data_IF_201773456684
#
_entry.id   IF_201773456684
#
_cell.length_a   1.000
_cell.length_b   1.000
_cell.length_c   1.000
_cell.angle_alpha   90.00
_cell.angle_beta   90.00
_cell.angle_gamma   90.00
#
_symmetry.space_group_name_H-M   'P 1'
#
loop_
_entity.id
_entity.type
_entity.pdbx_description
1 polymer ?
#
# COMPACT_ATOMS: atom_id res chain seq x y z
N UNK A 1 -54.87 -14.69 -6.87
CA UNK A 1 -53.29 -15.63 -6.87
C UNK A 1 -52.60 -14.19 -6.71
N UNK A 2 -51.28 -13.92 -5.62
CA UNK A 2 -50.66 -12.50 -5.52
C UNK A 2 -49.68 -12.78 -6.95
N UNK A 3 -49.33 -11.54 -7.40
CA UNK A 3 -48.22 -11.06 -8.13
C UNK A 3 -46.99 -11.58 -7.11
N UNK A 4 -46.10 -12.64 -7.66
CA UNK A 4 -44.75 -12.53 -6.68
C UNK A 4 -43.70 -11.10 -7.02
N UNK A 5 -43.25 -10.61 -5.89
CA UNK A 5 -42.61 -9.54 -5.66
C UNK A 5 -41.29 -9.63 -7.01
N UNK A 6 -40.77 -8.79 -7.51
CA UNK A 6 -39.68 -8.25 -8.25
C UNK A 6 -39.01 -7.67 -6.74
N UNK A 7 -38.38 -9.02 -6.69
CA UNK A 7 -37.07 -9.00 -5.27
C UNK A 7 -36.18 -8.32 -6.12
N UNK A 8 -35.54 -7.31 -6.01
CA UNK A 8 -34.40 -6.43 -6.42
C UNK A 8 -33.43 -7.15 -6.01
N UNK A 9 -32.62 -8.11 -7.12
CA UNK A 9 -31.30 -8.06 -6.81
C UNK A 9 -30.64 -7.25 -6.63
N UNK A 10 -29.77 -6.45 -6.26
CA UNK A 10 -28.42 -6.10 -5.95
C UNK A 10 -27.85 -6.40 -7.06
N UNK A 11 -27.62 -5.36 -7.98
CA UNK A 11 -26.58 -6.03 -9.55
C UNK A 11 -25.21 -6.14 -8.38
N UNK A 12 -24.76 -7.43 -8.88
CA UNK A 12 -23.21 -7.30 -8.32
C UNK A 12 -22.08 -6.24 -8.65
N UNK A 13 -21.15 -5.90 -8.43
CA UNK A 13 -20.13 -4.94 -9.58
C UNK A 13 -19.40 -6.08 -10.58
N UNK A 14 -19.78 -7.12 -10.50
CA UNK A 14 -18.91 -7.63 -11.47
C UNK A 14 -20.66 -7.92 -12.95
N UNK A 15 -21.41 -8.10 -12.33
CA UNK A 15 -22.46 -7.44 -13.55
C UNK A 15 -22.59 -6.19 -14.26
N UNK A 16 -22.14 -4.99 -13.91
CA UNK A 16 -21.42 -4.21 -14.19
C UNK A 16 -21.04 -3.89 -16.33
N UNK A 17 -21.97 -2.82 -16.68
CA UNK A 17 -21.62 -2.23 -18.31
C UNK A 17 -20.41 -2.03 -18.29
N UNK A 18 -18.96 -2.78 -18.27
CA UNK A 18 -17.84 -2.53 -18.75
C UNK A 18 -17.71 -1.98 -20.22
N UNK A 19 -18.31 -2.56 -20.97
CA UNK A 19 -18.40 -1.13 -22.02
C UNK A 19 -18.45 0.31 -22.20
N UNK A 20 -19.15 0.66 -21.24
CA UNK A 20 -19.78 2.32 -20.63
C UNK A 20 -18.14 2.44 -20.09
N UNK A 21 -17.60 3.79 -20.89
CA UNK A 21 -16.69 4.71 -20.36
C UNK A 21 -16.88 5.19 -19.06
N UNK A 22 -18.31 5.20 -18.62
CA UNK A 22 -18.48 5.92 -17.51
C UNK A 22 -18.36 4.92 -16.73
N UNK A 23 -18.71 3.43 -16.29
CA UNK A 23 -18.40 2.82 -15.38
C UNK A 23 -16.92 2.58 -15.22
N UNK A 24 -16.37 2.38 -16.43
CA UNK A 24 -14.70 2.23 -16.31
C UNK A 24 -13.74 3.37 -15.67
N UNK A 25 -14.17 4.82 -15.76
CA UNK A 25 -14.02 5.72 -15.27
C UNK A 25 -14.10 6.00 -14.14
N UNK A 26 -15.69 5.68 -13.33
CA UNK A 26 -16.09 5.80 -12.03
C UNK A 26 -15.67 4.78 -11.36
N UNK A 27 -14.78 3.53 -11.84
CA UNK A 27 -14.40 2.37 -10.61
C UNK A 27 -12.82 2.75 -10.83
N UNK A 28 -12.11 3.59 -12.01
CA UNK A 28 -10.81 4.18 -11.29
C UNK A 28 -10.93 4.79 -10.57
N UNK A 29 -11.72 5.84 -10.70
CA UNK A 29 -11.66 7.02 -9.64
C UNK A 29 -12.10 6.38 -8.22
N UNK A 30 -12.92 5.30 -7.84
CA UNK A 30 -13.31 4.75 -7.01
C UNK A 30 -11.70 3.79 -6.41
N UNK A 31 -11.02 3.07 -7.17
CA UNK A 31 -9.75 2.98 -7.28
C UNK A 31 -8.91 3.61 -6.72
N UNK A 32 -8.94 5.08 -6.50
CA UNK A 32 -7.88 5.90 -6.12
C UNK A 32 -8.45 6.57 -5.11
N UNK A 33 -9.57 6.98 -4.76
CA UNK A 33 -10.08 6.89 -4.03
C UNK A 33 -10.05 6.20 -2.58
N UNK A 34 -10.40 4.69 -3.09
CA UNK A 34 -10.16 3.54 -1.88
C UNK A 34 -8.82 3.55 -1.37
N UNK A 35 -7.52 3.52 -2.07
CA UNK A 35 -6.24 3.56 -1.92
C UNK A 35 -5.50 4.56 -1.32
N UNK A 36 -6.43 5.92 -1.42
CA UNK A 36 -5.70 7.16 -0.28
C UNK A 36 -6.77 7.49 0.87
N UNK A 37 -7.96 6.21 0.89
CA UNK A 37 -8.72 5.72 2.07
C UNK A 37 -7.56 5.04 2.94
N UNK A 38 -6.85 4.13 2.27
CA UNK A 38 -6.34 2.98 2.82
C UNK A 38 -4.96 3.70 3.29
N UNK A 39 -4.63 4.80 2.51
CA UNK A 39 -3.09 5.54 3.13
C UNK A 39 -3.58 5.91 4.21
N UNK A 40 -4.87 7.34 4.32
CA UNK A 40 -5.11 7.54 5.87
C UNK A 40 -5.49 6.91 7.06
N UNK A 41 -6.32 5.92 6.67
CA UNK A 41 -6.66 4.83 7.62
C UNK A 41 -5.29 3.94 8.56
N UNK A 42 -4.08 3.97 7.19
CA UNK A 42 -3.01 3.70 8.12
C UNK A 42 -2.16 5.13 8.50
N UNK A 43 -2.07 6.14 8.88
CA UNK A 43 -1.63 7.13 8.77
C UNK A 43 -2.04 7.40 10.19
N UNK A 44 -3.90 7.14 10.45
CA UNK A 44 -4.50 7.19 11.81
C UNK A 44 -3.91 5.99 12.80
N UNK A 45 -4.30 4.79 12.19
CA UNK A 45 -4.20 3.63 13.00
C UNK A 45 -2.64 4.04 13.61
N UNK A 46 -1.67 4.00 12.20
CA UNK A 46 0.27 4.16 12.99
C UNK A 46 0.34 5.11 14.11
N UNK A 47 -0.25 6.42 13.83
CA UNK A 47 -0.49 7.59 15.08
C UNK A 47 -0.62 7.31 16.29
N UNK A 48 -1.89 6.61 16.22
CA UNK A 48 -2.50 6.12 17.32
C UNK A 48 -2.21 4.92 18.14
N UNK A 49 -1.56 4.03 17.40
CA UNK A 49 -0.98 2.39 18.29
C UNK A 49 0.44 2.17 17.91
N UNK A 50 1.20 3.11 17.16
CA UNK A 50 2.24 2.44 16.79
C UNK A 50 3.27 3.68 16.94
N UNK A 51 4.07 3.01 18.25
CA UNK A 51 5.29 4.31 18.90
C UNK A 51 6.57 4.25 17.88
N UNK A 52 7.21 3.64 17.40
CA UNK A 52 7.67 3.75 16.18
C UNK A 52 7.49 4.81 14.97
N UNK A 53 6.16 3.85 14.69
CA UNK A 53 5.61 5.52 13.94
C UNK A 53 5.48 6.65 14.49
N UNK A 54 5.14 7.19 15.61
CA UNK A 54 5.14 8.70 16.03
C UNK A 54 6.84 8.86 15.70
N UNK A 55 7.47 8.65 15.89
CA UNK A 55 8.69 8.97 16.43
C UNK A 55 9.31 9.38 14.98
N UNK A 56 8.85 8.45 13.85
CA UNK A 56 9.64 9.03 12.60
C UNK A 56 9.20 10.28 12.40
N UNK A 57 10.41 10.85 11.31
CA UNK A 57 10.40 12.20 10.78
C UNK A 57 9.07 12.29 9.58
N UNK A 58 8.79 13.44 9.21
CA UNK A 58 7.69 12.98 8.27
C UNK A 58 8.00 12.48 6.95
N UNK A 59 8.91 12.83 6.43
CA UNK A 59 8.93 12.04 4.96
C UNK A 59 8.85 10.41 5.53
N UNK A 60 9.40 9.87 6.55
CA UNK A 60 9.37 8.23 6.90
C UNK A 60 8.16 7.87 7.25
N UNK A 61 7.20 8.78 8.21
CA UNK A 61 5.64 8.44 7.78
C UNK A 61 4.92 8.71 6.67
N UNK A 62 5.01 8.91 5.51
CA UNK A 62 4.30 9.16 4.70
C UNK A 62 5.18 7.62 3.82
N UNK A 63 6.76 7.46 3.80
CA UNK A 63 6.59 6.08 2.94
C UNK A 63 6.05 4.60 3.88
N UNK A 64 5.96 5.12 5.14
CA UNK A 64 5.37 3.88 6.42
C UNK A 64 3.61 3.52 5.41
N UNK A 65 3.42 4.95 5.31
CA UNK A 65 1.81 4.81 4.82
C UNK A 65 1.82 4.38 3.40
N UNK A 66 3.05 4.56 2.25
CA UNK A 66 2.54 4.04 0.92
C UNK A 66 2.97 2.46 1.13
N UNK A 67 4.09 2.13 2.01
CA UNK A 67 4.38 0.61 2.49
C UNK A 67 3.43 0.16 2.32
N UNK A 68 2.61 0.16 3.69
CA UNK A 68 1.40 -0.34 3.97
C UNK A 68 0.14 -0.53 2.95
N UNK A 69 0.04 0.87 1.96
CA UNK A 69 -1.13 0.36 0.94
C UNK A 69 -0.90 -0.20 -0.59
N UNK A 70 0.74 -0.57 -0.70
CA UNK A 70 1.25 -0.84 -1.56
C UNK A 70 1.20 -2.27 -0.92
N UNK A 71 1.43 -2.72 0.36
CA UNK A 71 1.10 -4.27 0.63
C UNK A 71 -0.31 -4.71 0.35
N UNK A 72 -1.59 -4.02 0.94
CA UNK A 72 -2.65 -3.87 0.60
C UNK A 72 -3.03 -4.63 -1.15
N UNK A 73 -2.50 -3.21 -1.60
CA UNK A 73 -2.33 -4.09 -3.23
C UNK A 73 -1.77 -4.72 -3.37
N UNK A 74 -0.37 -5.34 -3.49
CA UNK A 74 0.05 -6.72 -3.46
C UNK A 74 -0.63 -8.18 -2.80
N UNK A 75 -1.43 -7.56 -2.17
CA UNK A 75 -2.19 -8.50 -1.69
C UNK A 75 -3.29 -9.34 -2.22
N UNK A 76 -4.00 -8.31 -2.81
CA UNK A 76 -5.23 -8.29 -3.78
C UNK A 76 -4.76 -8.66 -4.86
N UNK A 77 -4.18 -7.77 -5.80
CA UNK A 77 -3.76 -8.35 -6.82
C UNK A 77 -2.63 -9.44 -7.21
N UNK A 78 -1.88 -10.08 -6.16
CA UNK A 78 -1.44 -11.63 -5.97
C UNK A 78 -2.66 -12.49 -6.15
N UNK A 79 -3.86 -12.14 -5.30
CA UNK A 79 -4.86 -13.01 -4.95
C UNK A 79 -5.59 -12.93 -6.70
N UNK A 80 -5.84 -12.24 -6.91
CA UNK A 80 -6.54 -11.56 -8.53
C UNK A 80 -5.52 -12.02 -9.34
N UNK A 81 -4.38 -12.15 -9.01
CA UNK A 81 -3.25 -12.80 -10.38
C UNK A 81 -3.34 -14.33 -10.32
N UNK A 82 -3.47 -14.82 -9.41
CA UNK A 82 -3.38 -16.05 -8.96
C UNK A 82 -4.67 -16.96 -9.23
N UNK A 83 -5.87 -16.11 -9.26
CA UNK A 83 -6.81 -16.67 -10.00
C UNK A 83 -7.20 -16.93 -11.70
N UNK A 84 -6.34 -15.55 -11.86
CA UNK A 84 -6.19 -15.53 -13.13
C UNK A 84 -5.60 -16.67 -14.31
N UNK A 85 -4.24 -17.41 -13.39
CA UNK A 85 -3.42 -17.96 -13.62
C UNK A 85 -3.40 -19.20 -13.79
N UNK A 86 -4.67 -19.81 -12.16
CA UNK A 86 -4.36 -20.92 -11.87
C UNK A 86 -6.29 -21.55 -12.05
N UNK A 87 -7.12 -20.26 -11.84
CA UNK A 87 -8.62 -21.07 -11.12
C UNK A 87 -9.72 -20.19 -12.69
N UNK A 88 -9.43 -19.34 -13.45
CA UNK A 88 -9.96 -19.14 -14.95
C UNK A 88 -9.53 -19.52 -15.92
N UNK A 89 -11.02 -20.51 -15.98
CA UNK A 89 -10.72 -21.32 -17.33
C UNK A 89 -10.99 -20.59 -18.74
N UNK A 90 -11.77 -19.19 -18.94
CA UNK A 90 -12.26 -18.44 -19.68
C UNK A 90 -10.56 -17.80 -20.28
N UNK A 91 -10.34 -17.34 -19.41
CA UNK A 91 -9.37 -16.51 -19.93
C UNK A 91 -7.49 -17.33 -20.32
N UNK A 92 -7.70 -19.08 -19.58
CA UNK A 92 -6.93 -19.88 -20.57
C UNK A 92 -7.39 -19.82 -21.71
N UNK A 93 -8.81 -20.26 -21.90
CA UNK A 93 -8.88 -20.84 -23.16
C UNK A 93 -8.53 -19.51 -24.41
N UNK A 94 -8.55 -18.01 -24.19
CA UNK A 94 -8.03 -17.29 -24.76
C UNK A 94 -7.36 -16.33 -24.43
N UNK A 95 -5.91 -16.77 -24.14
CA UNK A 95 -4.59 -15.78 -23.81
C UNK A 95 -5.11 -14.35 -24.36
N UNK A 96 -4.89 -13.79 -25.56
CA UNK A 96 -4.94 -12.74 -26.51
C UNK A 96 -5.99 -11.41 -26.21
N UNK A 97 -7.22 -12.34 -26.54
CA UNK A 97 -8.78 -11.81 -25.97
C UNK A 97 -9.35 -11.92 -24.99
N UNK A 98 -9.53 -13.18 -24.29
CA UNK A 98 -10.29 -13.42 -23.45
C UNK A 98 -10.08 -12.33 -22.04
N UNK A 99 -11.84 -11.92 -22.24
CA UNK A 99 -12.21 -11.08 -21.06
C UNK A 99 -13.18 -11.47 -20.02
N UNK A 100 -12.86 -11.28 -18.83
CA UNK A 100 -13.90 -11.32 -17.64
C UNK A 100 -14.21 -9.83 -17.25
N UNK A 101 -15.71 -10.06 -16.17
CA UNK A 101 -16.00 -9.03 -16.06
C UNK A 101 -15.34 -8.93 -14.26
N UNK A 102 -14.87 -9.62 -13.80
CA UNK A 102 -14.20 -9.77 -12.50
C UNK A 102 -12.38 -9.12 -12.81
N UNK A 103 -12.31 -9.30 -13.60
CA UNK A 103 -10.79 -8.71 -14.40
C UNK A 103 -10.99 -7.52 -14.88
N UNK A 104 -12.43 -6.83 -15.58
CA UNK A 104 -12.43 -5.63 -15.99
C UNK A 104 -12.78 -4.27 -14.23
N UNK A 105 -13.33 -5.12 -13.12
CA UNK A 105 -12.86 -4.64 -11.99
C UNK A 105 -11.75 -4.59 -11.45
N UNK A 106 -10.69 -5.62 -11.54
CA UNK A 106 -9.13 -5.35 -11.34
C UNK A 106 -8.68 -4.82 -11.96
N UNK A 107 -8.56 -4.14 -13.51
CA UNK A 107 -7.69 -3.61 -14.08
C UNK A 107 -8.00 -2.07 -13.40
N UNK A 108 -9.92 -1.97 -13.87
CA UNK A 108 -10.08 -0.46 -13.58
C UNK A 108 -9.42 0.40 -12.13
N UNK A 109 -9.78 -0.62 -10.80
CA UNK A 109 -9.07 -0.42 -9.87
C UNK A 109 -7.38 -0.51 -9.55
N UNK A 110 -6.63 -1.03 -10.18
CA UNK A 110 -5.72 -1.14 -10.27
C UNK A 110 -5.01 0.09 -11.49
N UNK A 111 -5.49 0.55 -12.39
CA UNK A 111 -5.56 1.95 -12.82
C UNK A 111 -5.30 2.75 -12.02
N UNK A 112 -6.48 3.50 -10.93
CA UNK A 112 -6.69 3.85 -9.91
C UNK A 112 -5.79 3.98 -8.80
N UNK A 113 -5.23 2.67 -8.58
CA UNK A 113 -3.85 2.39 -7.59
C UNK A 113 -2.65 3.42 -8.13
N UNK A 114 -2.35 3.16 -9.76
CA UNK A 114 -1.21 3.10 -10.34
C UNK A 114 -1.43 4.62 -10.45
N UNK A 115 -2.21 5.20 -10.18
CA UNK A 115 -2.65 6.75 -10.46
C UNK A 115 -2.34 7.41 -9.21
N UNK A 116 -3.44 7.03 -8.21
CA UNK A 116 -2.59 7.32 -7.29
C UNK A 116 -1.04 7.09 -6.52
N UNK A 117 -0.39 6.10 -6.93
CA UNK A 117 1.25 6.02 -6.49
C UNK A 117 1.91 7.16 -7.07
N UNK A 118 1.52 7.47 -8.76
CA UNK A 118 1.90 8.30 -9.30
C UNK A 118 1.98 9.68 -8.88
N UNK A 119 0.62 9.74 -8.11
CA UNK A 119 0.46 11.08 -7.27
C UNK A 119 1.14 11.39 -6.47
N UNK A 120 1.29 10.17 -5.64
CA UNK A 120 1.87 10.47 -4.08
C UNK A 120 3.48 10.08 -4.22
N UNK A 121 3.97 9.46 -5.21
CA UNK A 121 5.64 10.04 -5.39
C UNK A 121 5.85 11.04 -5.96
N UNK A 122 4.78 11.54 -6.97
CA UNK A 122 5.52 13.20 -7.35
C UNK A 122 5.18 13.88 -6.31
N UNK A 123 4.45 14.24 -6.04
CA UNK A 123 4.20 14.77 -4.50
C UNK A 123 5.21 14.64 -3.44
N UNK A 124 6.08 13.49 -3.18
CA UNK A 124 6.79 13.61 -2.25
C UNK A 124 8.28 13.87 -2.46
N UNK A 125 8.18 13.63 -3.87
CA UNK A 125 9.70 13.77 -4.41
C UNK A 125 9.78 15.50 -4.70
N UNK A 126 8.20 16.09 -5.02
CA UNK A 126 8.82 17.58 -5.02
C UNK A 126 8.55 18.16 -3.63
N UNK A 127 7.60 17.77 -2.48
CA UNK A 127 7.89 18.38 -1.11
C UNK A 127 9.36 17.83 -0.54
N UNK A 128 9.81 16.87 -0.64
CA UNK A 128 11.39 16.20 0.11
C UNK A 128 12.47 16.47 -0.56
N UNK A 129 12.07 16.85 -1.91
CA UNK A 129 13.27 17.50 -2.90
C UNK A 129 14.17 15.89 -3.09
N UNK A 130 13.30 15.01 -3.39
CA UNK A 130 13.81 13.49 -3.73
C UNK A 130 13.61 12.85 -5.53
N UNK A 131 14.19 12.56 -5.60
CA UNK A 131 14.07 12.07 -6.92
C UNK A 131 14.87 10.28 -7.26
N UNK A 132 13.28 9.67 -6.88
CA UNK A 132 13.33 8.27 -7.23
C UNK A 132 13.38 7.75 -8.80
N UNK A 133 13.89 7.85 -9.46
CA UNK A 133 13.94 7.88 -11.35
C UNK A 133 13.48 6.48 -11.82
N UNK A 134 14.03 5.08 -10.77
CA UNK A 134 13.38 3.66 -11.00
C UNK A 134 12.09 3.84 -10.61
N UNK A 135 12.00 3.98 -9.49
CA UNK A 135 10.23 3.94 -8.99
C UNK A 135 9.14 5.31 -9.53
N UNK A 136 9.04 5.88 -10.09
CA UNK A 136 8.73 7.12 -10.68
C UNK A 136 8.37 6.48 -12.23
N UNK A 137 9.57 5.72 -12.77
CA UNK A 137 9.42 5.40 -14.36
C UNK A 137 8.86 4.03 -14.43
N UNK A 138 8.70 3.41 -13.40
CA UNK A 138 8.37 1.61 -12.80
C UNK A 138 6.71 2.25 -12.92
N UNK A 139 6.14 2.84 -11.87
CA UNK A 139 4.62 2.86 -11.81
C UNK A 139 3.90 4.12 -13.16
N UNK A 140 4.55 4.61 -13.70
CA UNK A 140 4.50 5.50 -15.01
C UNK A 140 4.15 4.02 -15.98
N UNK A 141 5.30 3.41 -16.13
CA UNK A 141 4.42 2.34 -17.35
C UNK A 141 3.33 1.40 -16.65
N UNK A 142 3.54 1.28 -15.70
CA UNK A 142 2.59 0.19 -15.01
C UNK A 142 0.84 0.37 -14.75
N UNK A 143 1.03 2.13 -14.67
CA UNK A 143 0.01 3.00 -14.89
C UNK A 143 -0.66 2.83 -16.37
N UNK A 144 0.98 2.97 -17.48
CA UNK A 144 0.09 3.55 -19.02
C UNK A 144 -0.28 2.33 -19.20
N UNK A 145 0.48 1.09 -18.85
CA UNK A 145 -0.29 -0.48 -19.13
C UNK A 145 -1.60 -1.08 -18.87
N UNK A 146 -2.05 -0.51 -17.48
CA UNK A 146 -3.20 -0.77 -17.07
C UNK A 146 -4.23 0.70 -17.75
N UNK A 147 -4.13 1.46 -17.90
CA UNK A 147 -4.97 2.62 -18.99
C UNK A 147 -5.02 2.24 -20.28
N UNK A 148 -4.07 2.00 -21.03
CA UNK A 148 -3.96 0.84 -22.35
C UNK A 148 -5.27 0.05 -21.89
N UNK A 149 -5.06 -1.11 -21.07
CA UNK A 149 -5.89 -2.67 -20.92
C UNK A 149 -7.97 -1.44 -20.84
N UNK A 150 -7.42 -0.31 -20.13
CA UNK A 150 -8.65 0.13 -19.40
C UNK A 150 -9.45 0.99 -21.06
N UNK A 151 -8.54 1.45 -21.67
CA UNK A 151 -9.27 2.32 -22.75
C UNK A 151 -9.78 1.92 -23.89
N UNK A 152 -8.97 0.39 -24.13
CA UNK A 152 -9.16 -0.42 -25.38
C UNK A 152 -10.03 -1.50 -24.88
N UNK A 153 -11.29 -1.71 -25.39
CA UNK A 153 -11.91 -3.00 -25.35
C UNK A 153 -12.06 -4.30 -25.65
N UNK A 154 -11.01 -4.20 -26.42
CA UNK A 154 -10.11 -5.44 -27.43
C UNK A 154 -8.85 -5.87 -26.63
N UNK A 155 -8.18 -5.46 -25.38
CA UNK A 155 -6.67 -5.86 -24.83
C UNK A 155 -7.74 -7.03 -24.48
N UNK A 156 -6.79 -7.97 -24.44
CA UNK A 156 -7.29 -9.71 -23.69
C UNK A 156 -6.66 -9.46 -22.02
N UNK A 157 -7.04 -9.76 -21.20
CA UNK A 157 -7.06 -10.06 -19.71
C UNK A 157 -5.97 -10.23 -19.39
N UNK A 158 -6.13 -11.88 -19.84
CA UNK A 158 -4.99 -12.33 -19.19
C UNK A 158 -3.67 -12.34 -18.98
N UNK A 159 -3.32 -11.40 -19.64
CA UNK A 159 -1.49 -10.68 -19.25
C UNK A 159 -1.72 -9.77 -18.63
N UNK A 160 -2.77 -8.95 -18.88
CA UNK A 160 -2.67 -7.44 -17.91
C UNK A 160 -2.87 -8.42 -16.09
N UNK A 161 -3.83 -9.24 -15.74
CA UNK A 161 -3.72 -9.85 -14.37
C UNK A 161 -2.76 -10.93 -14.48
N UNK A 162 -2.22 -11.55 -14.82
CA UNK A 162 -0.94 -12.56 -14.98
C UNK A 162 0.18 -10.89 -14.30
N UNK A 163 0.26 -9.91 -15.06
CA UNK A 163 1.21 -8.82 -14.83
C UNK A 163 0.71 -8.68 -12.85
N UNK A 164 -0.21 -8.50 -12.31
CA UNK A 164 -0.28 -8.47 -11.15
C UNK A 164 0.44 -9.11 -10.34
N UNK A 165 0.48 -10.27 -10.48
CA UNK A 165 1.44 -11.52 -9.92
C UNK A 165 2.66 -10.42 -9.66
N UNK A 166 3.60 -9.87 -10.17
CA UNK A 166 4.39 -9.29 -10.40
C UNK A 166 4.91 -8.78 -8.99
N UNK A 167 3.41 -8.00 -8.79
CA UNK A 167 3.41 -7.37 -7.19
C UNK A 167 2.98 -8.62 -5.92
N UNK A 168 3.42 -9.74 -6.24
CA UNK A 168 3.37 -10.41 -5.12
C UNK A 168 4.83 -10.42 -4.11
N UNK A 169 5.90 -9.84 -4.39
CA UNK A 169 7.29 -9.76 -3.68
C UNK A 169 6.53 -8.16 -2.61
N UNK A 170 5.63 -7.60 -3.32
CA UNK A 170 5.69 -6.43 -2.57
C UNK A 170 5.00 -5.89 -0.99
N UNK A 171 4.24 -7.36 -1.22
CA UNK A 171 4.18 -7.05 0.77
C UNK A 171 4.61 -7.72 1.27
N UNK A 172 5.99 -8.40 0.78
CA UNK A 172 6.72 -9.39 1.99
C UNK A 172 7.92 -7.45 2.07
N UNK A 173 8.49 -7.25 0.83
CA UNK A 173 9.02 -5.74 0.74
C UNK A 173 8.84 -4.95 1.88
N UNK A 174 7.76 -4.39 1.54
CA UNK A 174 6.86 -3.23 2.31
C UNK A 174 6.74 -3.29 3.94
N UNK A 175 6.43 -5.00 4.33
CA UNK A 175 6.19 -5.00 5.81
C UNK A 175 8.11 -4.96 6.13
N UNK A 176 8.71 -5.74 5.42
CA UNK A 176 9.94 -6.08 5.90
C UNK A 176 10.73 -4.47 6.42
N UNK A 177 10.62 -4.02 5.29
CA UNK A 177 11.12 -2.43 5.45
C UNK A 177 10.36 -1.72 7.06
N UNK A 178 9.17 -1.98 7.07
CA UNK A 178 8.55 -1.69 8.09
C UNK A 178 8.88 -1.72 9.32
N UNK A 179 9.31 -3.14 9.77
CA UNK A 179 10.03 -3.81 10.72
C UNK A 179 11.49 -3.33 10.95
N UNK A 180 12.18 -3.33 9.89
CA UNK A 180 13.47 -2.45 9.95
C UNK A 180 13.69 -1.57 10.72
N UNK A 181 12.66 -0.22 10.62
CA UNK A 181 12.39 0.47 11.44
C UNK A 181 11.52 0.58 12.25
N UNK A 182 11.15 -0.57 13.11
CA UNK A 182 10.76 -0.75 14.36
C UNK A 182 11.70 -1.13 15.19
N UNK A 183 12.89 -2.07 14.06
CA UNK A 183 13.67 -2.58 15.12
C UNK A 183 15.04 -1.81 15.30
N UNK A 184 15.56 -0.66 14.08
CA UNK A 184 16.07 0.27 14.54
C UNK A 184 15.59 1.38 15.87
N UNK A 185 14.13 1.95 15.65
CA UNK A 185 13.71 2.33 17.24
C UNK A 185 13.90 2.40 17.98
N UNK A 186 13.65 0.55 18.55
CA UNK A 186 13.90 0.38 19.56
C UNK A 186 15.03 -0.08 19.57
N UNK A 187 16.03 -0.24 19.36
CA UNK A 187 17.65 -0.62 19.53
C UNK A 187 18.09 1.11 19.59
N UNK A 188 17.44 1.85 19.32
CA UNK A 188 18.15 3.71 19.59
C UNK A 188 17.45 3.95 20.56
N UNK A 189 15.87 3.62 20.88
CA UNK A 189 15.67 3.84 22.78
C UNK A 189 16.29 3.37 23.28
N UNK A 190 16.85 1.89 23.05
CA UNK A 190 16.93 1.04 24.33
C UNK A 190 18.89 1.61 24.69
N UNK A 191 19.26 1.88 23.66
CA UNK A 191 20.78 2.54 23.67
C UNK A 191 20.63 3.79 24.72
N UNK A 192 19.55 4.65 24.62
CA UNK A 192 19.48 6.00 25.05
C UNK A 192 19.23 5.34 26.58
N UNK A 193 18.60 4.62 27.08
CA UNK A 193 17.93 4.24 28.03
C UNK A 193 18.84 4.09 28.97
N UNK A 194 19.73 2.65 28.10
CA UNK A 194 20.76 2.23 28.98
C UNK A 194 22.05 3.43 29.42
N UNK A 195 22.22 4.31 28.66
CA UNK A 195 23.10 5.20 28.49
C UNK A 195 22.49 6.50 29.94
N UNK A 196 21.27 6.65 29.77
CA UNK A 196 20.31 7.45 30.87
C UNK A 196 20.31 6.53 32.23
N UNK A 197 20.43 5.25 32.09
CA UNK A 197 20.15 4.49 33.42
C UNK A 197 21.88 4.65 33.71
N UNK A 198 22.89 4.61 33.74
CA UNK A 198 24.10 4.78 33.76
C UNK A 198 24.68 6.04 34.02
N UNK A 199 24.40 6.84 33.24
CA UNK A 199 24.68 8.16 33.67
C UNK A 199 24.11 8.64 34.95
N UNK A 200 22.56 8.13 35.18
CA UNK A 200 21.78 8.19 37.03
C UNK A 200 23.01 7.59 37.64
N UNK A 201 23.13 6.23 37.82
CA UNK A 201 23.98 5.75 38.82
C UNK A 201 25.27 6.08 38.62
N UNK A 202 26.25 6.56 37.81
CA UNK A 202 27.18 7.39 38.21
C UNK A 202 27.15 8.90 38.97
N UNK A 203 26.06 9.56 38.76
CA UNK A 203 25.50 10.87 39.61
C UNK A 203 25.19 10.23 41.16
N UNK A 204 24.36 9.07 41.30
CA UNK A 204 23.98 9.29 42.82
C UNK A 204 25.48 8.50 43.43
N UNK A 205 26.40 7.87 42.95
CA UNK A 205 27.17 7.20 43.46
C UNK A 205 28.53 8.39 43.92
N UNK A 206 28.54 9.69 43.43
CA UNK A 206 29.13 10.79 43.37
C UNK A 206 28.59 11.82 45.09
N UNK A 207 27.18 11.29 44.71
CA UNK A 207 26.44 12.10 46.12
C UNK A 207 26.95 11.32 47.29
N UNK A 208 26.71 10.11 47.52
CA UNK A 208 27.34 9.00 48.41
C UNK A 208 28.12 9.28 49.21
N UNK A 209 29.27 10.10 48.45
CA UNK A 209 30.88 10.18 49.51
C UNK A 209 31.05 10.98 50.41
N UNK A 210 30.46 10.92 51.84
CA UNK A 210 30.38 11.24 52.88
C UNK A 210 31.63 11.84 53.26
N UNK A 211 31.67 13.29 53.39
CA UNK A 211 32.64 14.72 53.62
C UNK A 211 33.40 14.32 54.50
N UNK A 212 34.87 13.65 54.84
CA UNK A 212 35.29 13.69 55.84
C UNK A 212 35.71 14.99 56.52
N UNK A 213 35.42 15.23 57.91
CA UNK A 213 35.53 16.44 58.48
C UNK A 213 36.86 16.56 58.58
N UNK A 214 37.99 17.67 58.64
CA UNK A 214 39.76 17.21 59.04
C UNK A 214 39.36 17.64 60.65
N UNK A 215 40.35 16.68 60.92
CA UNK A 215 40.86 16.65 62.78
C UNK A 215 41.17 17.34 63.23
N UNK A 216 40.45 18.33 64.07
CA UNK A 216 40.72 19.50 65.18
C UNK A 216 42.26 19.54 65.90
#
# INVERSE_FOLDING_TARGET
MNPASDGGTSESIFDLDYASWGIRSTLMVAGFVFYLGVFVVCHQLSSSLNATYRSLVAREKVFWDLAATRAVFGVQSTAAGLWALLGDPVLHADKARGQQNWCWFHITTATGFFCFENVAVHLSNLIFRTFDLFLVIHHLFAFLGFLGCLVNLQAGHYLAMTTLLLEMSTPFTCVSWMLLKESWVIGTQGAENALASDSRSVQIQSFSHPQELPPE
#
